data_IF_848291577248
#
_entry.id   IF_848291577248
#
_cell.length_a   1.000
_cell.length_b   1.000
_cell.length_c   1.000
_cell.angle_alpha   90.00
_cell.angle_beta   90.00
_cell.angle_gamma   90.00
#
_symmetry.space_group_name_H-M   'P 1'
#
loop_
_entity.id
_entity.type
_entity.pdbx_description
1 polymer ?
#
# COMPACT_ATOMS: atom_id res chain seq x y z
N UNK A 1 -11.46 -8.72 24.45
CA UNK A 1 -11.54 -8.20 23.74
C UNK A 1 -11.22 -8.73 22.23
N UNK A 2 -11.44 -8.66 21.61
CA UNK A 2 -11.31 -8.89 19.97
C UNK A 2 -10.28 -7.96 19.20
N UNK A 3 -9.06 -8.09 19.42
CA UNK A 3 -8.16 -7.01 18.87
C UNK A 3 -8.04 -7.16 17.11
N UNK A 4 -8.75 -6.25 16.28
CA UNK A 4 -8.67 -5.76 14.98
C UNK A 4 -8.27 -4.91 14.34
N UNK A 5 -6.92 -5.33 13.74
CA UNK A 5 -5.99 -4.13 12.85
C UNK A 5 -6.61 -4.39 11.29
N UNK A 6 -6.63 -3.01 10.71
CA UNK A 6 -6.39 -3.11 9.49
C UNK A 6 -5.34 -2.49 9.24
N UNK A 7 -4.46 -3.07 8.21
CA UNK A 7 -3.66 -2.06 7.66
C UNK A 7 -4.09 -1.54 6.11
N UNK A 8 -3.57 -0.63 5.65
CA UNK A 8 -3.44 0.13 4.44
C UNK A 8 -2.22 0.39 3.73
N UNK A 9 -2.18 -0.11 2.42
CA UNK A 9 -0.78 -0.43 2.59
C UNK A 9 -1.37 0.16 0.77
N UNK A 10 0.06 1.00 0.27
CA UNK A 10 -0.01 2.16 -0.75
C UNK A 10 0.89 2.02 -1.42
N UNK A 11 0.77 0.98 -2.59
CA UNK A 11 2.32 0.10 -3.68
C UNK A 11 2.42 1.07 -4.81
N UNK A 12 1.15 1.71 -5.04
CA UNK A 12 1.72 2.76 -6.41
C UNK A 12 1.55 4.18 -5.44
N UNK A 13 1.98 4.46 -4.18
CA UNK A 13 1.85 5.61 -3.74
C UNK A 13 3.13 6.82 -4.39
N UNK A 14 4.39 6.04 -4.61
CA UNK A 14 5.60 6.86 -5.14
C UNK A 14 5.13 7.51 -6.63
N UNK A 15 4.16 6.69 -7.23
CA UNK A 15 4.10 7.40 -8.50
C UNK A 15 2.64 8.16 -8.35
N UNK A 16 1.63 8.06 -7.62
CA UNK A 16 0.76 8.81 -7.26
C UNK A 16 1.11 10.43 -6.59
N UNK A 17 2.10 10.24 -5.71
CA UNK A 17 2.39 11.92 -5.60
C UNK A 17 3.09 12.70 -6.48
N UNK A 18 2.83 11.84 -8.14
CA UNK A 18 3.40 12.80 -8.75
C UNK A 18 2.23 13.02 -10.03
N UNK A 19 1.25 11.61 -10.18
CA UNK A 19 0.50 11.71 -11.31
C UNK A 19 -0.99 10.92 -10.72
N UNK A 20 -1.17 11.19 -9.58
CA UNK A 20 -2.73 10.26 -9.23
C UNK A 20 -3.66 10.48 -9.69
N UNK A 21 -4.15 11.30 -10.80
CA UNK A 21 -5.08 11.75 -11.81
C UNK A 21 -4.74 11.26 -13.36
N UNK A 22 -3.26 11.01 -13.18
CA UNK A 22 -2.67 11.24 -14.85
C UNK A 22 -2.74 9.40 -14.98
N UNK A 23 -4.37 8.95 -15.44
CA UNK A 23 -4.22 7.18 -16.27
C UNK A 23 -3.78 7.09 -17.49
N UNK A 24 -4.08 8.12 -18.25
CA UNK A 24 -3.89 8.49 -19.82
C UNK A 24 -2.33 8.01 -20.28
N UNK A 25 -1.37 8.19 -19.44
CA UNK A 25 0.08 8.30 -19.56
C UNK A 25 0.94 8.02 -19.20
N UNK A 26 1.98 6.96 -20.03
CA UNK A 26 3.19 6.10 -19.17
C UNK A 26 3.74 6.59 -18.18
N UNK A 27 3.90 6.81 -17.02
CA UNK A 27 4.31 7.43 -15.85
C UNK A 27 5.48 6.41 -15.16
N UNK A 28 6.22 6.60 -14.85
CA UNK A 28 7.67 5.89 -14.05
C UNK A 28 8.07 6.85 -13.13
N UNK A 29 8.75 6.35 -12.28
CA UNK A 29 9.55 7.14 -11.00
C UNK A 29 11.12 6.12 -10.95
N UNK A 30 12.06 6.94 -10.88
CA UNK A 30 13.03 6.68 -11.01
C UNK A 30 14.29 6.97 -9.76
N UNK A 31 15.22 6.20 -9.78
CA UNK A 31 16.24 6.32 -8.95
C UNK A 31 17.35 5.84 -9.91
N UNK A 32 18.46 7.25 -10.11
CA UNK A 32 19.74 6.79 -11.05
C UNK A 32 19.41 6.55 -12.26
N UNK A 33 18.46 6.72 -12.80
CA UNK A 33 17.92 6.56 -14.00
C UNK A 33 17.68 5.03 -14.44
N UNK A 34 17.18 4.31 -13.14
CA UNK A 34 16.80 3.02 -13.25
C UNK A 34 15.16 3.34 -12.99
N UNK A 35 14.17 2.53 -13.22
CA UNK A 35 12.63 2.82 -12.91
C UNK A 35 12.31 1.41 -11.97
N UNK A 36 12.08 2.41 -10.84
CA UNK A 36 11.24 1.45 -9.47
C UNK A 36 10.15 1.81 -9.01
N UNK A 37 9.45 2.14 -9.48
CA UNK A 37 8.16 1.99 -9.41
C UNK A 37 7.43 2.95 -10.79
N UNK A 38 5.83 2.60 -10.97
CA UNK A 38 5.88 2.65 -12.65
C UNK A 38 3.72 2.41 -12.35
N UNK A 39 3.22 3.59 -13.15
CA UNK A 39 1.28 3.15 -13.30
C UNK A 39 1.81 1.97 -13.85
N UNK A 40 0.43 1.45 -13.66
CA UNK A 40 -0.59 0.56 -14.49
C UNK A 40 -0.34 0.29 -16.20
N UNK A 41 -0.48 1.89 -17.11
CA UNK A 41 -0.07 1.96 -17.99
C UNK A 41 1.51 1.88 -18.88
N UNK A 42 2.52 2.29 -18.01
CA UNK A 42 3.79 1.56 -18.14
C UNK A 42 4.16 0.14 -18.42
N UNK A 43 3.08 -0.35 -17.17
CA UNK A 43 3.23 -1.83 -17.45
C UNK A 43 2.71 -2.32 -18.29
N UNK A 44 1.40 -1.87 -18.72
CA UNK A 44 0.92 -2.86 -19.79
C UNK A 44 1.29 -2.06 -21.10
N UNK A 45 2.24 -1.69 -21.81
CA UNK A 45 3.19 -1.43 -23.01
C UNK A 45 4.36 -1.79 -22.69
N UNK A 46 4.81 -2.19 -21.23
CA UNK A 46 5.73 -3.48 -21.46
C UNK A 46 6.97 -2.96 -20.76
N UNK A 47 7.07 -1.54 -20.25
CA UNK A 47 8.19 -1.09 -19.20
C UNK A 47 7.70 -2.23 -17.69
N UNK A 48 9.34 -2.48 -16.90
CA UNK A 48 9.25 -3.06 -16.09
C UNK A 48 10.38 -2.32 -14.67
N UNK A 49 10.00 -2.46 -13.75
CA UNK A 49 10.77 -2.13 -12.47
C UNK A 49 12.00 -2.69 -13.12
N UNK A 50 13.13 -2.03 -12.50
CA UNK A 50 14.73 -2.09 -12.78
C UNK A 50 15.04 -1.66 -14.56
N UNK A 51 13.90 -1.64 -15.22
CA UNK A 51 14.51 -1.19 -16.71
C UNK A 51 15.54 0.35 -16.45
N UNK A 52 16.31 0.52 -17.66
CA UNK A 52 16.92 1.96 -17.71
C UNK A 52 15.96 2.92 -18.38
N UNK A 53 16.06 3.81 -18.35
CA UNK A 53 15.17 5.39 -19.18
C UNK A 53 15.86 5.08 -20.37
N UNK A 54 16.90 4.30 -21.30
CA UNK A 54 16.63 4.33 -22.41
C UNK A 54 16.16 3.54 -22.77
N UNK A 55 15.82 2.12 -21.76
CA UNK A 55 14.55 1.24 -22.74
C UNK A 55 14.01 1.67 -22.41
N UNK A 56 13.11 2.44 -21.48
CA UNK A 56 11.83 3.09 -21.02
C UNK A 56 11.90 4.00 -22.44
N UNK A 57 12.34 4.70 -22.85
CA UNK A 57 12.17 5.56 -24.39
C UNK A 57 12.39 4.78 -25.32
N UNK A 58 12.95 4.13 -25.56
CA UNK A 58 12.79 2.62 -26.73
C UNK A 58 10.93 2.07 -26.84
N UNK A 59 10.55 1.64 -25.78
CA UNK A 59 9.59 1.21 -25.83
C UNK A 59 7.90 2.23 -25.71
N UNK A 60 8.18 3.45 -25.57
CA UNK A 60 7.57 4.60 -25.82
C UNK A 60 8.34 6.16 -25.80
N UNK A 61 8.10 6.93 -26.20
CA UNK A 61 8.59 8.47 -26.29
C UNK A 61 7.64 8.71 -25.29
N UNK A 62 6.63 8.94 -25.44
CA UNK A 62 5.48 9.32 -24.45
C UNK A 62 5.84 9.02 -23.29
N UNK A 63 7.11 8.47 -22.79
CA UNK A 63 6.77 7.96 -21.08
C UNK A 63 7.23 9.29 -20.28
N UNK A 64 6.86 9.35 -19.06
CA UNK A 64 6.81 10.85 -18.29
C UNK A 64 7.77 9.99 -17.23
N UNK A 65 8.58 10.34 -16.59
CA UNK A 65 9.39 10.08 -15.39
C UNK A 65 9.91 11.29 -14.48
N UNK A 66 9.71 10.77 -13.39
CA UNK A 66 9.86 11.34 -11.83
C UNK A 66 10.96 10.85 -11.41
N UNK A 67 11.88 11.69 -10.62
CA UNK A 67 12.96 11.21 -9.92
C UNK A 67 12.49 11.34 -8.81
N UNK A 68 12.22 9.67 -7.51
CA UNK A 68 11.83 9.69 -6.32
C UNK A 68 11.82 10.79 -5.45
N UNK A 69 10.84 11.39 -4.82
CA UNK A 69 11.03 12.13 -3.51
C UNK A 69 10.24 11.59 -2.04
N UNK A 70 10.78 10.79 -1.69
CA UNK A 70 10.65 10.09 -0.38
C UNK A 70 10.29 10.45 0.61
N UNK A 71 10.11 12.34 0.31
CA UNK A 71 9.99 13.18 1.46
C UNK A 71 8.44 13.55 1.33
N UNK A 72 8.16 13.30 -0.19
CA UNK A 72 6.94 13.53 -0.64
C UNK A 72 5.99 12.70 -0.37
N UNK A 73 6.36 11.09 -0.55
CA UNK A 73 5.55 9.94 -0.33
C UNK A 73 5.47 10.23 1.16
N UNK A 74 6.45 10.62 1.85
CA UNK A 74 6.27 10.64 3.85
C UNK A 74 5.11 11.37 4.10
N UNK A 75 5.19 12.77 3.65
CA UNK A 75 3.95 13.59 3.64
C UNK A 75 2.68 13.37 3.36
N UNK A 76 2.69 12.41 2.15
CA UNK A 76 1.43 11.85 1.62
C UNK A 76 0.82 10.72 2.30
N UNK A 77 1.95 9.85 3.07
CA UNK A 77 1.22 9.31 3.72
C UNK A 77 0.93 9.67 5.17
N UNK A 78 1.29 10.88 5.46
CA UNK A 78 1.04 11.65 7.01
C UNK A 78 -0.43 12.06 6.99
N UNK A 79 -0.88 12.79 5.48
CA UNK A 79 -1.71 13.13 4.99
C UNK A 79 -3.41 12.46 5.08
N UNK A 80 -2.33 11.25 4.56
CA UNK A 80 -3.06 9.88 4.42
C UNK A 80 -3.76 9.54 6.15
N UNK A 81 -2.59 9.66 7.24
CA UNK A 81 -2.96 9.23 8.15
C UNK A 81 -4.01 10.26 9.64
N UNK A 82 -3.65 11.35 8.44
CA UNK A 82 -5.02 12.68 9.50
C UNK A 82 -6.30 12.37 8.49
N UNK A 83 -6.34 12.22 7.54
CA UNK A 83 -7.62 11.70 6.88
C UNK A 83 -7.95 10.55 7.69
N UNK A 84 -7.40 9.37 7.67
CA UNK A 84 -7.86 8.09 8.24
C UNK A 84 -8.28 8.20 10.12
N UNK A 85 -8.11 9.30 10.88
CA UNK A 85 -8.79 9.78 11.76
C UNK A 85 -9.89 10.01 12.12
N UNK A 86 -10.80 9.61 11.03
CA UNK A 86 -12.56 9.75 11.02
C UNK A 86 -12.74 8.50 11.82
N UNK A 87 -11.71 7.03 11.27
CA UNK A 87 -12.55 6.05 11.35
C UNK A 87 -11.95 5.26 12.58
N UNK A 88 -10.26 5.74 13.41
CA UNK A 88 -10.33 5.37 14.50
C UNK A 88 -9.27 6.27 15.04
N UNK A 89 -8.97 6.61 16.75
CA UNK A 89 -8.11 7.56 16.82
C UNK A 89 -6.32 6.94 16.82
N UNK A 90 -6.62 5.86 16.67
CA UNK A 90 -5.34 4.72 16.74
C UNK A 90 -5.27 4.65 15.54
N UNK A 91 -4.42 5.47 14.53
CA UNK A 91 -3.39 5.20 13.24
C UNK A 91 -1.97 5.38 13.87
N UNK A 92 -1.14 4.85 13.14
CA UNK A 92 0.14 4.94 13.15
C UNK A 92 0.67 4.58 11.79
N UNK A 93 1.61 5.71 11.35
CA UNK A 93 2.36 5.33 9.99
C UNK A 93 3.54 4.59 10.03
N UNK A 94 3.62 3.82 8.92
CA UNK A 94 4.52 2.23 8.68
C UNK A 94 5.15 2.86 7.35
N UNK A 95 6.38 3.71 7.09
CA UNK A 95 6.95 3.80 6.52
C UNK A 95 7.51 2.83 5.51
N UNK A 96 7.49 2.59 4.44
CA UNK A 96 7.43 3.21 3.54
C UNK A 96 5.98 4.02 2.92
N UNK A 97 5.23 2.82 2.75
CA UNK A 97 3.82 3.24 2.13
C UNK A 97 2.31 2.97 2.80
N UNK A 98 2.57 2.28 4.15
CA UNK A 98 1.75 1.74 4.89
C UNK A 98 1.32 2.32 6.15
N UNK A 99 -0.05 2.33 6.46
CA UNK A 99 -0.57 2.48 7.79
C UNK A 99 -1.51 1.46 8.79
N UNK A 100 -1.53 1.45 9.60
CA UNK A 100 -1.96 0.79 10.61
C UNK A 100 -3.14 1.25 11.55
N UNK A 101 -3.99 0.54 11.18
CA UNK A 101 -5.26 1.30 12.34
C UNK A 101 -5.67 0.48 13.30
N UNK A 102 -5.59 0.82 14.64
CA UNK A 102 -6.85 -0.38 15.51
C UNK A 102 -8.22 0.23 15.60
N UNK A 103 -8.94 -0.68 15.35
CA UNK A 103 -10.36 -0.64 14.84
C UNK A 103 -11.15 -1.12 15.69
N UNK A 104 -10.37 -2.33 16.52
CA UNK A 104 -11.31 -2.73 17.76
C UNK A 104 -12.43 -1.89 18.58
N UNK A 105 -12.07 -0.79 19.32
CA UNK A 105 -12.83 -0.19 19.59
C UNK A 105 -13.88 0.81 18.97
N UNK A 106 -13.31 0.85 17.51
CA UNK A 106 -14.59 1.49 16.57
C UNK A 106 -15.76 0.89 15.85
N UNK A 107 -15.42 -0.54 15.59
CA UNK A 107 -16.40 -1.36 14.41
C UNK A 107 -18.35 -0.99 14.86
N UNK A 108 -18.31 -0.69 16.18
CA UNK A 108 -19.93 -0.46 16.61
C UNK A 108 -20.16 0.54 16.08
N UNK A 109 -19.94 1.47 16.04
CA UNK A 109 -19.86 2.85 14.96
C UNK A 109 -20.53 2.68 13.47
N UNK A 110 -19.03 1.97 12.96
CA UNK A 110 -19.72 1.36 11.85
C UNK A 110 -19.84 0.44 11.17
N UNK A 111 -20.85 -0.18 12.22
CA UNK A 111 -21.74 -1.55 12.06
C UNK A 111 -20.72 -2.90 11.63
N UNK A 112 -19.58 -2.63 11.84
CA UNK A 112 -18.78 -3.99 12.06
C UNK A 112 -17.74 -4.18 10.37
N UNK A 113 -16.60 -4.62 10.71
CA UNK A 113 -15.60 -4.49 9.88
C UNK A 113 -15.77 -4.29 8.19
N UNK A 114 -16.47 -5.41 7.61
CA UNK A 114 -17.24 -4.94 6.36
C UNK A 114 -17.24 -3.43 6.18
N UNK A 115 -18.47 -3.27 6.72
CA UNK A 115 -18.65 -1.96 6.40
C UNK A 115 -17.67 -0.35 6.28
N UNK A 116 -17.10 -0.93 7.47
CA UNK A 116 -15.72 0.17 7.70
C UNK A 116 -14.89 -0.09 6.56
N UNK A 117 -14.29 -1.13 5.96
CA UNK A 117 -13.59 -1.14 4.93
C UNK A 117 -13.87 -0.50 3.60
N UNK A 118 -15.43 -1.25 3.67
CA UNK A 118 -16.12 -0.49 2.18
C UNK A 118 -16.04 1.02 2.50
N UNK A 119 -16.39 1.74 3.19
CA UNK A 119 -15.87 3.32 3.60
C UNK A 119 -15.03 3.99 3.44
N UNK A 120 -13.59 3.32 4.27
CA UNK A 120 -12.62 3.48 3.91
C UNK A 120 -11.87 3.06 2.28
N UNK A 121 -11.99 2.12 1.44
CA UNK A 121 -11.99 2.29 -0.13
C UNK A 121 -12.63 3.02 -0.66
N UNK A 122 -13.67 3.23 -0.71
CA UNK A 122 -14.60 4.56 -1.38
C UNK A 122 -14.10 5.62 -0.53
N UNK A 123 -13.57 6.15 0.65
CA UNK A 123 -12.84 7.24 0.50
C UNK A 123 -11.41 7.40 -0.18
N UNK A 124 -11.23 6.64 -0.18
CA UNK A 124 -9.48 6.53 -0.71
C UNK A 124 -9.25 6.58 -2.31
N UNK A 125 -10.71 5.57 -3.08
CA UNK A 125 -11.06 5.71 -4.24
C UNK A 125 -11.23 7.29 -4.93
N UNK A 126 -11.83 7.91 -3.72
CA UNK A 126 -12.02 9.46 -4.16
C UNK A 126 -10.97 10.43 -3.67
N UNK A 127 -10.60 9.91 -2.96
CA UNK A 127 -9.01 10.70 -3.02
C UNK A 127 -7.96 10.21 -4.25
N UNK A 128 -8.17 9.17 -5.22
CA UNK A 128 -7.43 8.89 -5.91
C UNK A 128 -6.10 8.20 -5.52
N UNK A 129 -6.51 7.18 -4.66
CA UNK A 129 -5.50 6.15 -4.04
C UNK A 129 -5.61 4.77 -3.99
N UNK A 130 -4.77 4.17 -4.73
CA UNK A 130 -4.81 2.77 -4.91
C UNK A 130 -4.56 1.88 -3.78
N UNK A 131 -5.32 1.17 -3.02
CA UNK A 131 -5.38 0.48 -1.62
C UNK A 131 -4.86 -0.93 -1.67
N UNK A 132 -4.24 -1.41 -1.15
CA UNK A 132 -4.32 -2.95 -0.40
C UNK A 132 -4.45 -3.05 0.94
N UNK A 133 -5.62 -3.60 1.37
CA UNK A 133 -6.25 -3.77 2.46
C UNK A 133 -6.11 -5.06 3.29
N UNK A 134 -5.22 -5.25 4.28
CA UNK A 134 -5.46 -6.18 5.04
C UNK A 134 -5.91 -6.10 5.89
N UNK A 135 -6.38 -7.12 7.24
CA UNK A 135 -6.76 -7.10 8.39
C UNK A 135 -6.96 -8.38 8.99
N UNK A 136 -6.26 -8.37 10.26
CA UNK A 136 -5.74 -9.52 11.53
C UNK A 136 -6.30 -8.50 13.03
N UNK A 137 -5.82 -9.48 13.80
CA UNK A 137 -5.41 -9.48 14.97
C UNK A 137 -4.61 -9.17 15.64
N UNK A 138 -3.55 -8.92 14.78
CA UNK A 138 -2.46 -7.93 15.26
C UNK A 138 -1.68 -6.89 13.80
N UNK A 139 -0.82 -6.18 14.35
CA UNK A 139 -0.79 -4.58 13.45
C UNK A 139 0.19 -5.67 12.45
N UNK A 140 1.12 -6.62 12.64
CA UNK A 140 2.17 -6.95 11.77
C UNK A 140 1.39 -7.98 10.71
N UNK A 141 0.63 -9.06 10.92
CA UNK A 141 -0.09 -9.66 10.37
C UNK A 141 -1.00 -9.13 9.61
N UNK A 142 -1.58 -7.90 9.92
CA UNK A 142 -2.69 -7.01 8.98
C UNK A 142 -1.73 -6.70 8.07
N UNK A 143 -0.17 -5.69 8.03
CA UNK A 143 0.73 -5.40 7.14
C UNK A 143 1.19 -6.53 6.32
N UNK A 144 1.57 -7.63 6.60
CA UNK A 144 1.97 -8.84 5.75
C UNK A 144 1.02 -9.40 4.51
N UNK A 145 -0.63 -9.20 5.33
CA UNK A 145 -1.63 -9.13 4.00
C UNK A 145 -1.77 -8.56 3.38
N UNK A 146 -1.89 -7.41 3.69
CA UNK A 146 -1.82 -5.45 3.14
C UNK A 146 -0.48 -5.92 1.64
N UNK A 147 0.41 -5.99 2.16
CA UNK A 147 2.12 -6.04 1.00
C UNK A 147 1.92 -7.57 0.32
N UNK A 148 1.30 -8.58 0.99
CA UNK A 148 1.46 -9.58 -0.14
C UNK A 148 0.20 -9.87 -1.21
N UNK A 149 -0.69 -8.86 -0.72
CA UNK A 149 -1.90 -9.00 -1.69
C UNK A 149 -3.24 -10.22 -1.25
N UNK A 150 -2.84 -11.11 -0.11
CA UNK A 150 -3.60 -12.27 0.29
C UNK A 150 -4.91 -12.12 0.76
N UNK A 151 -6.04 -12.68 0.24
CA UNK A 151 -7.06 -12.72 0.44
C UNK A 151 -7.32 -12.83 2.30
N UNK A 152 -8.77 -11.90 2.42
CA UNK A 152 -8.71 -12.36 4.23
C UNK A 152 -8.78 -13.65 4.90
N UNK A 153 -8.36 -14.23 6.03
CA UNK A 153 -8.52 -15.39 6.70
C UNK A 153 -9.95 -15.20 8.02
N UNK A 154 -10.83 -15.85 7.71
CA UNK A 154 -11.41 -15.60 8.59
C UNK A 154 -10.98 -15.83 10.23
N UNK A 155 -11.22 -14.83 10.93
CA UNK A 155 -10.88 -14.41 12.60
C UNK A 155 -10.64 -15.48 13.35
N UNK A 156 -11.50 -17.04 13.42
CA UNK A 156 -11.00 -17.73 13.73
C UNK A 156 -10.07 -18.71 14.07
N UNK A 157 -9.81 -18.29 12.47
CA UNK A 157 -8.15 -19.18 12.33
C UNK A 157 -6.89 -18.48 13.46
N UNK A 158 -6.15 -19.20 13.79
CA UNK A 158 -5.34 -19.15 14.62
C UNK A 158 -4.31 -18.16 13.72
N UNK A 159 -3.66 -17.25 14.36
CA UNK A 159 -2.36 -16.23 13.62
C UNK A 159 -1.51 -17.00 12.50
N UNK A 160 -0.70 -18.53 13.24
CA UNK A 160 0.32 -19.16 12.62
C UNK A 160 -0.34 -19.63 11.21
N UNK A 161 -1.86 -20.37 11.38
CA UNK A 161 -2.40 -21.01 10.13
C UNK A 161 -2.67 -19.99 9.19
N UNK A 162 -3.00 -18.56 9.33
CA UNK A 162 -3.38 -17.52 8.19
C UNK A 162 -2.09 -16.86 7.43
N UNK A 163 -1.04 -16.93 8.27
CA UNK A 163 0.48 -16.93 7.75
C UNK A 163 1.31 -17.80 7.18
N UNK A 164 0.74 -19.11 7.10
CA UNK A 164 1.24 -19.95 6.39
C UNK A 164 1.57 -19.89 4.73
N UNK A 165 0.08 -19.24 4.38
CA UNK A 165 0.80 -19.07 2.70
C UNK A 165 1.68 -17.60 2.86
N UNK A 166 2.29 -17.06 3.54
CA UNK A 166 2.68 -15.35 3.81
C UNK A 166 4.21 -15.94 2.58
N UNK A 167 4.80 -15.59 2.13
CA UNK A 167 6.43 -16.01 1.67
C UNK A 167 7.17 -15.43 2.12
N UNK A 168 8.33 -16.11 2.20
CA UNK A 168 9.08 -15.84 3.40
C UNK A 168 10.01 -14.70 3.28
N UNK A 169 10.00 -13.98 2.11
CA UNK A 169 10.81 -12.21 1.80
C UNK A 169 9.78 -11.35 2.19
N UNK A 170 8.58 -11.94 3.01
CA UNK A 170 7.55 -10.84 3.61
C UNK A 170 7.91 -10.69 5.12
N UNK A 171 8.35 -11.99 5.44
CA UNK A 171 8.72 -12.37 7.14
C UNK A 171 9.80 -11.06 6.84
N UNK A 172 9.86 -10.21 7.71
CA UNK A 172 10.56 -9.50 8.03
C UNK A 172 11.74 -9.63 8.93
N UNK A 173 11.95 -10.63 8.81
CA UNK A 173 13.44 -11.94 9.48
C UNK A 173 14.69 -10.40 8.89
N UNK A 174 14.69 -9.96 10.19
CA UNK A 174 16.08 -8.64 10.07
C UNK A 174 16.99 -10.42 9.93
N UNK A 175 18.05 -10.29 8.87
CA UNK A 175 19.27 -10.54 8.56
C UNK A 175 20.60 -10.80 9.79
N UNK A 176 19.83 -11.47 10.33
CA UNK A 176 20.99 -12.03 12.09
C UNK A 176 21.71 -13.11 11.29
N UNK A 177 22.72 -12.53 10.62
CA UNK A 177 23.84 -13.43 10.09
C UNK A 177 24.81 -12.85 10.88
N UNK A 178 24.91 -13.79 12.25
CA UNK A 178 26.23 -14.39 12.69
C UNK A 178 25.95 -15.10 14.33
#
# INVERSE_FOLDING_TARGET
MSNQWICLHFPQLPVEVFARHQVAKPVVVTIRQRVVAMNHQSEGIGIRIGSSMNTAYTISEDVVSFEREEDKELEKLTHLAQWAYQFTPNVSIKPPHSLLLDVAGCLKLFKGIDNLKKLIREGLDSLGFEVMMGVNGTPLAALLFAEAGLPEVPVRSKIAQSLASVPVHYLRIEENIK
#
